data_IF_516470288904
#
_entry.id   IF_516470288904
#
_cell.length_a   1.000
_cell.length_b   1.000
_cell.length_c   1.000
_cell.angle_alpha   90.00
_cell.angle_beta   90.00
_cell.angle_gamma   90.00
#
_symmetry.space_group_name_H-M   'P 1'
#
loop_
_entity.id
_entity.type
_entity.pdbx_description
1 polymer ?
#
# COMPACT_ATOMS: atom_id res chain seq x y z
N UNK A 1 -17.52 -3.91 -4.50
CA UNK A 1 -16.75 -4.66 -4.57
C UNK A 1 -15.65 -4.24 -3.33
N UNK A 2 -15.39 -4.75 -2.57
CA UNK A 2 -14.31 -4.64 -1.47
C UNK A 2 -13.08 -3.91 -1.96
N UNK A 3 -12.37 -2.78 -1.62
CA UNK A 3 -11.45 -2.17 -2.43
C UNK A 3 -10.07 -2.47 -1.74
N UNK A 4 -10.64 -3.01 -0.11
CA UNK A 4 -8.81 -3.59 0.81
C UNK A 4 -9.13 -5.24 0.99
N UNK A 5 -8.55 -5.84 0.35
CA UNK A 5 -8.86 -7.64 0.27
C UNK A 5 -8.09 -8.56 -0.32
N UNK A 6 -7.53 -9.39 0.74
CA UNK A 6 -6.52 -10.45 0.42
C UNK A 6 -6.77 -11.33 -0.70
N UNK A 7 -5.94 -11.30 -1.51
CA UNK A 7 -5.85 -12.35 -3.03
C UNK A 7 -4.68 -13.30 -3.20
N UNK A 8 -4.83 -13.75 -3.89
CA UNK A 8 -3.59 -15.43 -3.73
C UNK A 8 -3.12 -15.14 -5.26
N UNK A 9 -1.82 -15.21 -5.66
CA UNK A 9 -0.69 -15.11 -6.01
C UNK A 9 0.19 -16.11 -6.03
N UNK A 10 0.27 -16.89 -6.91
CA UNK A 10 1.61 -18.16 -6.88
C UNK A 10 1.19 -18.55 -4.95
N UNK A 11 0.14 -18.87 -5.08
CA UNK A 11 -0.29 -19.52 -3.44
C UNK A 11 0.44 -18.32 -1.98
N UNK A 12 1.17 -17.30 -2.69
CA UNK A 12 1.14 -16.43 -1.87
C UNK A 12 -0.12 -15.12 -1.55
N UNK A 13 -0.56 -14.97 -0.07
CA UNK A 13 -1.57 -14.33 0.13
C UNK A 13 -1.14 -12.62 0.00
N UNK A 14 -1.73 -11.59 -0.32
CA UNK A 14 -1.25 -10.44 -0.95
C UNK A 14 -2.38 -9.56 -0.25
N UNK A 15 -2.24 -8.31 0.72
CA UNK A 15 -3.50 -7.56 0.61
C UNK A 15 -3.10 -6.44 -0.48
N UNK A 16 -4.91 -6.65 -1.31
CA UNK A 16 -4.41 -5.38 -2.28
C UNK A 16 -4.93 -4.46 -1.45
N UNK A 17 -4.41 -3.10 -1.99
CA UNK A 17 -5.02 -2.35 -1.37
C UNK A 17 -5.46 -1.25 -2.59
N UNK A 18 -6.61 -1.05 -3.01
CA UNK A 18 -7.27 -0.43 -4.53
C UNK A 18 -7.58 0.67 -4.06
N UNK A 19 -6.92 1.70 -4.03
CA UNK A 19 -7.09 3.11 -3.76
C UNK A 19 -7.36 3.75 -5.66
N UNK A 20 -7.67 3.04 -6.58
CA UNK A 20 -7.88 3.63 -7.80
C UNK A 20 -9.59 4.41 -8.02
N UNK A 21 -8.87 5.46 -8.62
CA UNK A 21 -9.96 6.41 -8.77
C UNK A 21 -10.73 7.67 -7.55
N UNK A 22 -9.99 6.83 -6.14
CA UNK A 22 -10.35 7.22 -5.28
C UNK A 22 -10.38 9.03 -5.15
N UNK A 23 -11.63 9.40 -4.19
CA UNK A 23 -10.52 10.82 -4.13
C UNK A 23 -10.07 10.81 -2.25
N UNK A 24 -9.30 11.88 -1.88
CA UNK A 24 -8.72 12.00 -0.95
C UNK A 24 -9.34 11.53 0.26
N UNK A 25 -10.65 11.81 -0.01
CA UNK A 25 -11.74 11.15 1.86
C UNK A 25 -11.45 9.84 1.89
N UNK A 26 -11.80 9.32 0.38
CA UNK A 26 -12.42 7.44 0.45
C UNK A 26 -10.50 7.02 1.18
N UNK A 27 -9.55 7.56 0.47
CA UNK A 27 -8.12 7.07 0.51
C UNK A 27 -7.93 7.12 2.19
N UNK A 28 -8.07 8.46 2.87
CA UNK A 28 -8.22 9.00 4.16
C UNK A 28 -8.89 7.87 5.10
N UNK A 29 -10.29 7.15 4.86
CA UNK A 29 -10.71 6.36 5.36
C UNK A 29 -10.55 4.55 5.07
N UNK A 30 -9.81 4.60 3.64
CA UNK A 30 -9.47 3.28 3.61
C UNK A 30 -8.02 3.02 4.09
N UNK A 31 -7.01 3.76 4.44
CA UNK A 31 -6.02 3.96 5.09
C UNK A 31 -6.19 3.22 6.88
N UNK A 32 -6.96 3.51 7.23
CA UNK A 32 -7.97 3.19 8.34
C UNK A 32 -7.95 1.84 8.44
N UNK A 33 -8.95 1.29 7.70
CA UNK A 33 -8.91 -0.45 7.66
C UNK A 33 -7.30 -1.23 6.92
N UNK A 34 -6.77 -0.25 6.10
CA UNK A 34 -5.29 -1.00 6.14
C UNK A 34 -4.39 -1.29 7.33
N UNK A 35 -4.56 -0.19 8.11
CA UNK A 35 -4.09 -0.52 9.26
C UNK A 35 -4.58 -1.57 10.51
N UNK A 36 -5.89 -1.50 10.07
CA UNK A 36 -6.57 -2.33 11.36
C UNK A 36 -6.15 -3.98 10.81
N UNK A 37 -6.44 -4.42 9.67
CA UNK A 37 -6.20 -5.39 9.01
C UNK A 37 -4.57 -5.72 9.10
N UNK A 38 -3.53 -4.83 8.38
CA UNK A 38 -2.13 -5.66 8.46
C UNK A 38 -1.77 -5.47 10.24
N UNK A 39 -2.19 -4.77 11.16
CA UNK A 39 -1.71 -4.97 12.75
C UNK A 39 -2.47 -5.98 12.84
N UNK A 40 -3.40 -6.78 12.76
CA UNK A 40 -4.10 -8.05 13.04
C UNK A 40 -3.43 -9.52 12.53
N UNK A 41 -2.41 -9.02 11.78
CA UNK A 41 -1.42 -10.23 11.06
C UNK A 41 -0.33 -10.50 11.79
N UNK A 42 0.25 -11.91 11.75
CA UNK A 42 1.62 -11.80 12.24
C UNK A 42 2.51 -10.76 12.10
N UNK A 43 3.69 -10.65 12.60
CA UNK A 43 4.94 -9.70 11.77
C UNK A 43 5.52 -10.48 11.28
N UNK A 44 5.90 -9.64 10.04
CA UNK A 44 6.84 -9.89 8.75
C UNK A 44 5.98 -10.86 8.12
N UNK A 45 4.70 -10.67 7.92
CA UNK A 45 3.89 -11.75 6.69
C UNK A 45 3.18 -11.07 5.97
N UNK A 46 2.56 -9.76 6.25
CA UNK A 46 2.01 -9.47 4.52
C UNK A 46 2.70 -8.90 4.07
N UNK A 47 1.88 -8.63 2.66
CA UNK A 47 2.06 -8.88 1.31
C UNK A 47 1.82 -7.72 0.97
N UNK A 48 1.74 -6.47 0.58
CA UNK A 48 0.57 -5.17 0.34
C UNK A 48 1.10 -4.81 -1.10
N UNK A 49 0.21 -4.76 -2.18
CA UNK A 49 -0.33 -3.93 -3.56
C UNK A 49 -0.59 -3.07 -3.46
N UNK A 50 -0.32 -2.19 -3.20
CA UNK A 50 -1.16 -0.45 -3.42
C UNK A 50 -1.53 -0.51 -4.91
N UNK A 51 -2.77 0.13 -5.24
CA UNK A 51 -3.17 0.95 -6.72
C UNK A 51 -3.46 2.04 -6.27
N UNK A 52 -2.56 2.88 -6.51
CA UNK A 52 -3.02 4.38 -6.86
C UNK A 52 -3.51 5.07 -8.29
N UNK A 53 -3.75 4.38 -8.90
CA UNK A 53 -3.69 4.62 -10.16
C UNK A 53 -5.57 5.90 -10.19
N UNK A 54 -4.56 7.10 -11.04
CA UNK A 54 -6.01 8.19 -11.21
C UNK A 54 -6.53 8.78 -9.34
N UNK A 55 -6.06 8.15 -8.18
CA UNK A 55 -6.78 8.28 -6.80
C UNK A 55 -5.88 9.74 -6.66
N UNK A 56 -6.59 10.48 -5.88
CA UNK A 56 -6.38 11.70 -5.70
C UNK A 56 -6.08 11.92 -3.98
N UNK A 57 -5.33 12.85 -3.61
CA UNK A 57 -4.42 12.76 -2.45
C UNK A 57 -4.60 14.64 -2.03
N UNK A 58 -5.02 14.45 -0.68
CA UNK A 58 -4.45 15.94 -0.08
C UNK A 58 -3.36 15.86 0.82
N UNK A 59 -3.16 16.63 1.78
CA UNK A 59 -1.76 16.29 2.97
C UNK A 59 -2.44 16.13 3.88
N UNK A 60 -3.84 15.88 4.16
CA UNK A 60 -4.07 15.21 5.07
C UNK A 60 -4.20 12.91 4.72
N UNK A 61 -4.82 13.14 3.62
CA UNK A 61 -4.60 11.83 3.30
C UNK A 61 -3.07 11.06 2.72
N UNK A 62 -1.81 11.98 2.69
CA UNK A 62 -0.98 11.84 2.42
C UNK A 62 -0.34 11.24 4.34
N UNK A 63 -0.45 12.30 5.07
CA UNK A 63 -0.32 12.52 6.04
C UNK A 63 -0.67 10.88 7.17
N UNK A 64 -2.17 10.53 6.68
CA UNK A 64 -2.65 9.33 7.36
C UNK A 64 -2.05 8.02 7.00
N UNK A 65 -1.46 8.05 5.40
CA UNK A 65 -0.71 7.05 4.69
C UNK A 65 0.31 6.63 5.31
N UNK A 66 1.79 7.76 5.50
CA UNK A 66 2.47 7.96 6.33
C UNK A 66 2.41 7.25 7.38
N UNK A 67 1.32 7.59 8.32
CA UNK A 67 1.54 7.22 9.80
C UNK A 67 1.39 5.31 9.81
N UNK A 68 0.00 5.36 8.99
CA UNK A 68 -0.14 3.90 8.58
C UNK A 68 0.70 2.89 8.29
N UNK A 69 2.05 3.36 7.11
CA UNK A 69 3.39 2.90 6.90
C UNK A 69 3.81 2.94 8.23
N UNK A 70 3.63 3.74 9.21
CA UNK A 70 4.92 3.79 10.25
C UNK A 70 4.31 3.05 11.18
N UNK A 71 2.78 2.66 11.65
CA UNK A 71 2.35 1.66 12.45
C UNK A 71 2.07 0.33 12.08
N UNK A 72 2.15 -0.16 10.55
CA UNK A 72 1.89 -1.33 10.16
C UNK A 72 3.35 -2.07 9.82
N UNK A 73 4.46 -1.23 10.13
CA UNK A 73 5.68 -1.25 9.57
C UNK A 73 6.03 -3.10 10.34
N UNK A 74 5.78 -3.50 11.32
CA UNK A 74 6.04 -4.55 12.06
C UNK A 74 5.64 -6.18 11.04
N UNK A 75 4.56 -5.71 10.66
CA UNK A 75 3.93 -6.97 10.26
C UNK A 75 3.83 -6.92 8.70
N UNK A 76 4.35 -6.01 7.95
CA UNK A 76 4.45 -6.33 6.52
C UNK A 76 5.77 -6.69 6.11
N UNK A 77 5.87 -7.81 5.71
CA UNK A 77 6.94 -8.56 5.00
C UNK A 77 7.74 -7.50 3.57
N UNK A 78 6.76 -7.14 2.59
CA UNK A 78 7.00 -6.40 1.77
C UNK A 78 6.22 -5.41 1.10
N UNK A 79 6.18 -4.64 0.34
CA UNK A 79 5.18 -3.56 -0.69
C UNK A 79 5.52 -2.91 -2.06
N UNK A 80 4.48 -3.13 -2.50
CA UNK A 80 4.98 -2.55 -3.86
C UNK A 80 3.73 -1.68 -4.39
N UNK A 81 4.03 -0.77 -5.28
CA UNK A 81 2.80 0.02 -5.71
C UNK A 81 2.90 -0.08 -7.43
N UNK A 82 1.42 0.33 -8.27
CA UNK A 82 1.15 1.02 -9.16
C UNK A 82 0.65 2.03 -9.30
N UNK A 83 0.57 2.90 -10.48
CA UNK A 83 -0.10 3.78 -10.51
C UNK A 83 -0.01 5.48 -9.69
N UNK A 84 1.52 5.24 -9.27
CA UNK A 84 2.13 5.99 -8.16
C UNK A 84 2.63 7.21 -9.21
N UNK A 85 2.15 7.32 -10.59
CA UNK A 85 3.18 9.26 -11.50
C UNK A 85 2.67 10.17 -10.41
N UNK A 86 1.03 10.12 -10.47
CA UNK A 86 0.63 11.75 -9.41
C UNK A 86 1.06 11.78 -8.12
N UNK A 87 1.75 10.37 -7.27
CA UNK A 87 2.28 10.85 -6.31
C UNK A 87 3.55 11.64 -5.91
N UNK A 88 3.35 12.90 -5.35
CA UNK A 88 4.77 14.04 -5.39
C UNK A 88 6.24 13.21 -4.59
N UNK A 89 7.12 13.27 -5.38
CA UNK A 89 8.22 12.51 -4.85
C UNK A 89 8.61 12.56 -3.28
N UNK A 90 8.43 13.94 -3.05
CA UNK A 90 8.82 14.34 -1.34
C UNK A 90 8.00 13.48 -0.53
N UNK A 91 6.58 13.29 -0.36
CA UNK A 91 5.94 12.44 -0.49
C UNK A 91 5.98 10.55 -0.32
N UNK A 92 6.49 10.48 -1.38
CA UNK A 92 6.89 8.97 -1.76
C UNK A 92 8.44 8.83 -0.55
N UNK A 93 9.46 9.93 -0.34
CA UNK A 93 10.69 9.80 -0.07
C UNK A 93 10.32 9.84 1.67
N UNK A 94 9.15 10.59 2.17
CA UNK A 94 8.59 10.53 3.05
C UNK A 94 8.25 9.33 4.22
N UNK A 95 7.56 8.25 2.91
CA UNK A 95 6.89 6.90 3.03
C UNK A 95 8.02 6.72 3.38
N UNK A 96 8.88 6.43 2.03
CA UNK A 96 10.10 5.10 2.76
C UNK A 96 11.00 5.63 3.64
N UNK A 97 11.14 6.80 3.99
CA UNK A 97 12.03 7.31 5.32
C UNK A 97 11.24 6.46 6.49
N UNK A 98 9.99 6.96 6.71
CA UNK A 98 9.96 7.42 8.18
C UNK A 98 9.05 5.62 8.41
N UNK A 99 8.63 4.86 6.95
CA UNK A 99 8.80 3.80 7.16
C UNK A 99 9.70 2.55 7.38
N UNK A 100 10.74 2.97 7.26
CA UNK A 100 11.92 2.19 6.59
C UNK A 100 11.78 1.00 5.88
N UNK A 101 10.50 1.08 4.96
CA UNK A 101 10.53 0.42 3.63
C UNK A 101 10.41 0.75 2.50
N UNK A 102 11.02 -0.22 1.55
CA UNK A 102 10.66 -0.27 0.13
C UNK A 102 9.53 0.26 -0.54
N UNK A 103 9.08 1.05 -1.80
CA UNK A 103 7.64 0.69 -2.14
C UNK A 103 8.41 0.76 -3.60
N UNK A 104 8.42 -0.33 -4.25
CA UNK A 104 8.87 -0.15 -5.85
C UNK A 104 7.76 -0.01 -6.38
N UNK A 105 7.85 1.02 -7.32
CA UNK A 105 6.59 0.93 -8.72
C UNK A 105 6.80 0.40 -9.60
N UNK A 106 5.40 -0.21 -9.98
CA UNK A 106 5.79 -1.10 -11.40
C UNK A 106 4.43 -0.36 -12.42
N UNK A 107 4.68 -0.83 -13.67
CA UNK A 107 3.90 0.32 -14.53
C UNK A 107 2.40 -0.93 -14.25
N UNK A 108 2.80 -2.46 -14.18
CA UNK A 108 1.18 -3.33 -14.34
C UNK A 108 1.55 -4.15 -13.04
N UNK A 109 -0.02 -4.26 -12.22
CA UNK A 109 -0.33 -4.40 -11.44
C UNK A 109 0.09 -6.30 -11.17
N UNK A 110 0.43 -7.03 -12.27
CA UNK A 110 0.85 -8.19 -12.74
C UNK A 110 2.27 -8.19 -12.15
N UNK A 111 3.07 -7.47 -12.92
CA UNK A 111 4.36 -6.94 -12.64
C UNK A 111 4.83 -7.48 -10.80
N UNK A 112 4.17 -6.17 -10.26
CA UNK A 112 4.20 -5.75 -9.38
C UNK A 112 4.01 -7.29 -8.05
N UNK A 113 3.27 -7.60 -8.39
CA UNK A 113 2.22 -9.49 -7.85
C UNK A 113 3.81 -10.61 -8.02
N UNK A 114 3.97 -10.42 -9.42
CA UNK A 114 5.45 -11.40 -9.81
C UNK A 114 6.54 -10.85 -8.68
N UNK A 115 6.88 -9.35 -8.53
CA UNK A 115 7.92 -9.14 -7.70
C UNK A 115 7.71 -9.10 -6.37
N UNK A 116 6.19 -9.30 -5.86
CA UNK A 116 5.87 -9.04 -4.20
C UNK A 116 5.97 -10.42 -3.67
N UNK A 117 6.17 -12.10 -4.78
CA UNK A 117 6.29 -13.31 -4.32
C UNK A 117 7.73 -14.09 -4.67
N UNK A 118 8.46 -13.13 -5.43
CA UNK A 118 9.86 -13.56 -5.67
C UNK A 118 10.58 -13.39 -4.05
N UNK A 119 10.76 -15.13 -3.43
CA UNK A 119 11.85 -14.71 -2.50
C UNK A 119 13.36 -13.92 -2.47
#
# INVERSE_FOLDING_TARGET
MDRVRFITHHGKTILLVDLSNCSAREVLKLAGKVQGIVTAQPPKSVLTLSDLTGAQFSRDAFTRMKEVAVFDRPYVKRAAMVGAESLPEVFYQALKTFSRREFPRFETREEALEWLVRE
#
